data_IF_691806845227
#
_entry.id   IF_691806845227
#
_cell.length_a   1.000
_cell.length_b   1.000
_cell.length_c   1.000
_cell.angle_alpha   90.00
_cell.angle_beta   90.00
_cell.angle_gamma   90.00
#
_symmetry.space_group_name_H-M   'P 1'
#
loop_
_entity.id
_entity.type
_entity.pdbx_description
1 polymer ?
#
# COMPACT_ATOMS: atom_id res chain seq x y z
N UNK A 1 90.90 -0.22 44.79
CA UNK A 1 91.34 0.09 43.31
C UNK A 1 91.23 -1.43 42.75
N UNK A 2 90.45 -2.18 42.71
CA UNK A 2 90.18 -3.20 42.19
C UNK A 2 88.98 -3.11 40.89
N UNK A 3 88.80 -3.74 39.80
CA UNK A 3 87.82 -3.54 38.26
C UNK A 3 87.22 -5.47 38.81
N UNK A 4 86.00 -5.50 38.55
CA UNK A 4 85.43 -6.35 38.50
C UNK A 4 83.85 -6.05 37.49
N UNK A 5 84.13 -7.20 36.51
CA UNK A 5 83.31 -7.36 35.16
C UNK A 5 82.25 -7.81 35.21
N UNK A 6 81.40 -6.87 34.29
CA UNK A 6 80.34 -7.07 34.18
C UNK A 6 79.15 -8.34 33.85
N UNK A 7 78.16 -8.48 34.15
CA UNK A 7 77.44 -9.72 33.71
C UNK A 7 75.97 -8.75 33.17
N UNK A 8 75.58 -8.95 32.11
CA UNK A 8 74.10 -8.35 31.04
C UNK A 8 73.68 -8.92 30.51
N UNK A 9 72.83 -9.79 31.10
CA UNK A 9 72.06 -10.86 31.00
C UNK A 9 70.79 -9.83 30.55
N UNK A 10 70.32 -10.65 28.76
CA UNK A 10 69.36 -9.91 27.93
C UNK A 10 67.78 -10.93 28.66
N UNK A 11 67.19 -9.83 28.95
CA UNK A 11 65.40 -10.58 29.36
C UNK A 11 64.75 -10.70 28.18
N UNK A 12 64.57 -11.41 27.79
CA UNK A 12 63.62 -11.74 26.25
C UNK A 12 62.20 -11.72 26.78
N UNK A 13 61.84 -10.56 26.34
CA UNK A 13 60.43 -10.19 26.23
C UNK A 13 59.48 -11.45 25.31
N UNK A 14 58.49 -12.04 25.99
CA UNK A 14 57.25 -12.93 24.85
C UNK A 14 56.30 -12.03 24.74
N UNK A 15 56.43 -11.18 23.63
CA UNK A 15 55.25 -10.66 23.36
C UNK A 15 53.99 -11.51 22.91
N UNK A 16 53.33 -11.85 23.92
CA UNK A 16 51.93 -12.48 23.62
C UNK A 16 50.77 -11.65 22.61
N UNK A 17 50.83 -11.80 21.34
CA UNK A 17 49.55 -10.65 20.71
C UNK A 17 48.37 -11.88 20.56
N UNK A 18 47.34 -11.52 21.15
CA UNK A 18 46.01 -11.52 21.11
C UNK A 18 45.22 -11.08 20.03
N UNK A 19 46.08 -12.43 19.23
CA UNK A 19 44.42 -12.35 17.51
C UNK A 19 43.30 -12.14 17.69
N UNK A 20 42.52 -10.93 18.11
CA UNK A 20 41.18 -10.66 18.08
C UNK A 20 40.77 -11.16 16.94
N UNK A 21 40.30 -12.16 16.39
CA UNK A 21 39.53 -12.72 15.75
C UNK A 21 37.89 -12.27 15.41
N UNK A 22 37.53 -10.95 14.75
CA UNK A 22 36.64 -10.46 14.91
C UNK A 22 36.04 -10.91 13.60
N UNK A 23 34.60 -11.88 14.06
CA UNK A 23 34.30 -12.92 13.17
C UNK A 23 33.12 -11.62 12.58
N UNK A 24 33.45 -11.49 11.57
CA UNK A 24 32.25 -10.58 10.38
C UNK A 24 31.47 -11.65 10.31
N UNK A 25 30.06 -11.69 11.04
CA UNK A 25 29.16 -12.43 10.87
C UNK A 25 28.37 -11.16 9.55
N UNK A 26 28.53 -11.96 8.57
CA UNK A 26 28.05 -11.84 7.26
C UNK A 26 26.64 -12.45 7.91
N UNK A 27 25.81 -11.23 7.94
CA UNK A 27 24.26 -12.06 7.90
C UNK A 27 23.86 -11.57 6.51
N UNK A 28 23.96 -12.49 5.80
CA UNK A 28 23.38 -12.77 4.31
C UNK A 28 22.42 -12.63 4.78
N UNK A 29 20.98 -11.51 4.42
CA UNK A 29 19.89 -11.61 4.26
C UNK A 29 19.67 -12.35 3.16
N UNK A 30 18.87 -13.81 2.88
CA UNK A 30 18.66 -14.41 2.00
C UNK A 30 17.38 -13.36 1.11
N UNK A 31 17.03 -12.93 0.02
CA UNK A 31 16.35 -12.14 -0.49
C UNK A 31 14.92 -13.08 -0.62
N UNK A 32 13.76 -12.58 -0.37
CA UNK A 32 12.61 -13.52 -0.06
C UNK A 32 12.38 -14.34 -1.74
N UNK A 33 12.19 -15.97 -1.23
CA UNK A 33 11.97 -16.25 -2.47
C UNK A 33 10.68 -16.18 -3.49
N UNK A 34 11.17 -15.28 -4.99
CA UNK A 34 9.81 -14.89 -5.79
C UNK A 34 9.81 -15.97 -6.65
N UNK A 35 9.81 -17.01 -6.38
CA UNK A 35 9.61 -18.08 -7.41
C UNK A 35 8.24 -18.65 -7.42
N UNK A 36 7.60 -18.84 -8.62
CA UNK A 36 6.50 -19.80 -8.52
C UNK A 36 5.51 -18.45 -8.58
N UNK A 37 5.47 -17.44 -8.71
CA UNK A 37 4.57 -16.63 -8.63
C UNK A 37 4.14 -15.84 -7.28
N UNK A 38 4.97 -16.37 -6.18
CA UNK A 38 5.00 -15.70 -4.69
C UNK A 38 5.28 -14.40 -4.70
N UNK A 39 4.22 -14.05 -3.62
CA UNK A 39 4.09 -12.44 -3.02
C UNK A 39 3.18 -11.61 -4.30
N UNK A 40 2.54 -12.50 -5.91
CA UNK A 40 2.00 -11.72 -6.82
C UNK A 40 0.78 -12.56 -7.20
N UNK A 41 0.41 -13.72 -6.92
CA UNK A 41 -0.76 -14.67 -6.81
C UNK A 41 -0.64 -15.65 -5.53
N UNK A 42 -2.12 -16.41 -5.66
CA UNK A 42 -2.59 -17.18 -4.40
C UNK A 42 -2.09 -18.32 -5.06
N UNK A 43 -0.79 -18.72 -4.16
CA UNK A 43 0.23 -19.89 -4.03
C UNK A 43 -0.25 -20.79 -3.17
N UNK A 44 -1.12 -20.14 -1.80
CA UNK A 44 -1.47 -21.03 -0.81
C UNK A 44 -3.11 -20.92 -0.83
N UNK A 45 -3.04 -22.37 -0.51
CA UNK A 45 -4.77 -22.31 -0.43
C UNK A 45 -5.66 -22.11 0.68
N UNK A 46 -4.69 -21.72 1.75
CA UNK A 46 -5.70 -21.54 3.05
C UNK A 46 -4.08 -20.78 4.19
N UNK A 47 -4.31 -19.92 5.28
CA UNK A 47 -3.69 -18.83 5.98
C UNK A 47 -4.46 -19.63 7.63
N UNK A 48 -3.32 -19.81 8.21
CA UNK A 48 -3.58 -19.67 9.88
C UNK A 48 -3.46 -18.43 10.25
N UNK A 49 -4.86 -18.11 11.20
CA UNK A 49 -5.16 -16.78 11.87
C UNK A 49 -4.50 -17.02 13.60
N UNK A 50 -3.77 -16.33 14.10
CA UNK A 50 -3.97 -15.92 15.28
C UNK A 50 -4.23 -14.73 15.63
N UNK A 51 -5.31 -14.64 16.43
CA UNK A 51 -5.98 -13.38 17.20
C UNK A 51 -5.76 -12.63 18.44
N UNK A 52 -5.90 -11.61 18.57
CA UNK A 52 -6.29 -11.11 19.93
C UNK A 52 -4.60 -11.08 20.22
N UNK A 53 -3.82 -10.68 19.44
CA UNK A 53 -2.46 -10.87 20.08
C UNK A 53 -2.27 -9.04 20.68
N UNK A 54 -1.56 -9.09 21.95
CA UNK A 54 -1.35 -7.71 22.82
C UNK A 54 -0.16 -7.58 22.10
N UNK A 55 -0.01 -6.22 21.21
CA UNK A 55 1.23 -5.45 20.94
C UNK A 55 1.68 -4.42 21.65
N UNK A 56 0.69 -3.57 22.22
CA UNK A 56 1.14 -2.26 22.94
C UNK A 56 -0.10 -2.15 24.07
N UNK A 57 -0.31 -0.79 24.49
CA UNK A 57 -1.27 -0.19 25.68
C UNK A 57 -0.82 1.11 25.88
N UNK A 58 -1.49 2.02 26.09
CA UNK A 58 -1.94 3.48 26.58
C UNK A 58 -3.05 4.24 27.11
N UNK A 59 -2.21 5.20 27.07
CA UNK A 59 -3.77 6.06 28.10
C UNK A 59 -4.55 6.68 27.31
N UNK A 60 -6.23 6.63 27.01
CA UNK A 60 -7.17 6.92 26.23
C UNK A 60 -7.61 7.95 26.18
N UNK A 61 -8.30 8.54 25.15
CA UNK A 61 -8.81 9.93 25.86
C UNK A 61 -9.88 10.02 27.49
N UNK A 62 -10.35 8.85 27.31
CA UNK A 62 -10.93 9.14 28.60
C UNK A 62 -9.87 8.89 30.07
N UNK A 63 -8.72 9.06 29.89
CA UNK A 63 -7.92 8.92 30.91
C UNK A 63 -7.42 7.69 31.44
N UNK A 64 -8.09 6.07 30.66
CA UNK A 64 -8.42 5.12 31.19
C UNK A 64 -7.22 4.46 30.31
N UNK A 65 -5.66 2.96 30.65
CA UNK A 65 -5.59 2.42 29.86
C UNK A 65 -5.74 1.27 28.94
N UNK A 66 -5.52 1.59 27.67
CA UNK A 66 -5.97 0.51 26.54
C UNK A 66 -5.50 0.04 26.32
N UNK A 67 -5.39 -1.46 26.25
CA UNK A 67 -5.02 -2.58 25.82
C UNK A 67 -5.04 -2.49 23.99
N UNK A 68 -3.87 -2.63 23.17
CA UNK A 68 -4.09 -2.89 22.20
C UNK A 68 -3.68 -4.36 21.36
N UNK A 69 -4.64 -4.56 20.83
CA UNK A 69 -4.51 -6.18 20.17
C UNK A 69 -4.35 -6.00 18.84
N UNK A 70 -3.85 -7.02 17.81
CA UNK A 70 -3.49 -7.41 16.24
C UNK A 70 -4.03 -8.69 16.55
N UNK A 71 -4.23 -8.88 14.80
CA UNK A 71 -4.72 -10.62 14.46
C UNK A 71 -3.55 -10.51 13.51
N UNK A 72 -2.82 -11.70 13.62
CA UNK A 72 -1.82 -12.19 12.18
C UNK A 72 -2.25 -13.32 11.71
N UNK A 73 -2.22 -12.98 10.14
CA UNK A 73 -2.32 -14.16 9.09
C UNK A 73 -1.36 -14.38 8.62
N UNK A 74 -0.83 -15.57 8.74
CA UNK A 74 0.50 -16.55 8.29
C UNK A 74 0.08 -17.62 7.29
N UNK A 75 0.62 -17.47 5.71
CA UNK A 75 0.28 -18.93 4.32
C UNK A 75 0.33 -20.04 5.04
N UNK A 76 -0.58 -21.02 5.38
CA UNK A 76 -0.38 -22.02 5.91
C UNK A 76 0.50 -23.32 5.18
N UNK A 77 1.15 -23.86 5.91
CA UNK A 77 2.48 -24.93 5.43
C UNK A 77 3.39 -24.35 4.79
N UNK A 78 3.39 -23.01 4.93
CA UNK A 78 4.69 -22.44 4.73
C UNK A 78 6.21 -22.70 4.81
N UNK A 79 7.29 -22.77 4.51
CA UNK A 79 8.77 -23.05 4.75
C UNK A 79 9.56 -21.63 4.95
N UNK A 80 9.14 -20.94 3.97
CA UNK A 80 9.91 -19.58 4.23
C UNK A 80 9.78 -19.25 5.64
N UNK A 81 10.74 -18.41 6.10
CA UNK A 81 11.12 -17.44 7.11
C UNK A 81 11.64 -16.06 7.51
N UNK A 82 11.35 -15.61 6.02
CA UNK A 82 11.97 -14.39 5.97
C UNK A 82 10.79 -13.61 4.95
N UNK A 83 9.61 -13.72 5.57
CA UNK A 83 8.99 -13.12 4.87
C UNK A 83 8.25 -11.54 4.92
N UNK A 84 8.09 -11.03 3.54
CA UNK A 84 7.56 -9.58 4.09
C UNK A 84 5.90 -9.39 4.91
N UNK A 85 6.37 -8.75 5.81
CA UNK A 85 4.70 -8.05 6.91
C UNK A 85 4.55 -6.76 5.82
N UNK A 86 2.76 -6.69 6.06
CA UNK A 86 1.93 -5.65 5.75
C UNK A 86 1.41 -5.49 7.16
N UNK A 87 1.21 -4.91 7.64
CA UNK A 87 0.44 -4.11 8.85
C UNK A 87 -0.83 -3.14 8.22
N UNK A 88 -2.05 -3.47 8.69
CA UNK A 88 -3.02 -3.06 7.75
C UNK A 88 -3.79 -1.94 9.13
N UNK A 89 -3.95 -0.78 9.11
CA UNK A 89 -4.61 0.04 9.96
C UNK A 89 -6.27 0.25 9.08
N UNK A 90 -7.35 -0.08 9.71
CA UNK A 90 -8.59 0.57 9.36
C UNK A 90 -8.99 1.22 9.05
N UNK A 91 -10.31 1.56 8.41
CA UNK A 91 -10.98 3.38 8.62
C UNK A 91 -11.64 3.32 9.56
N UNK A 92 -13.16 4.51 9.66
CA UNK A 92 -13.90 4.85 10.70
C UNK A 92 -13.78 5.89 11.27
N UNK A 93 -13.32 6.77 11.07
CA UNK A 93 -13.20 8.37 11.44
C UNK A 93 -12.15 8.59 12.73
N UNK A 94 -11.45 7.53 13.41
CA UNK A 94 -10.93 7.02 14.29
C UNK A 94 -12.44 7.38 15.66
N UNK A 95 -13.59 6.84 15.81
CA UNK A 95 -14.27 6.87 16.41
C UNK A 95 -14.74 5.63 16.58
N UNK A 96 -14.93 4.41 14.90
CA UNK A 96 -15.08 3.60 15.35
C UNK A 96 -14.08 2.45 14.61
N UNK A 97 -14.70 1.72 14.32
CA UNK A 97 -13.73 -0.10 13.78
C UNK A 97 -13.27 -0.84 14.56
N UNK A 98 -11.94 -1.35 13.62
CA UNK A 98 -11.10 -2.62 14.48
C UNK A 98 -10.56 -3.72 13.52
N UNK A 99 -9.10 -4.21 13.92
CA UNK A 99 -9.08 -5.05 13.27
C UNK A 99 -9.27 -6.29 12.55
N UNK A 100 -11.07 -6.50 12.44
CA UNK A 100 -11.64 -7.21 11.67
C UNK A 100 -12.61 -6.84 10.56
N UNK A 101 -12.43 -5.48 10.30
CA UNK A 101 -13.14 -4.62 9.89
C UNK A 101 -13.25 -5.03 7.77
N UNK A 102 -14.05 -4.92 7.09
CA UNK A 102 -14.38 -5.34 5.89
C UNK A 102 -13.10 -4.59 4.65
N UNK A 103 -12.53 -3.34 5.37
CA UNK A 103 -11.65 -2.67 4.62
C UNK A 103 -10.15 -3.57 4.46
N UNK A 104 -10.16 -3.83 5.93
CA UNK A 104 -8.66 -4.89 6.20
C UNK A 104 -8.72 -6.17 6.01
N UNK A 105 -9.85 -6.61 6.61
CA UNK A 105 -9.83 -8.20 7.04
C UNK A 105 -9.34 -8.93 5.48
N UNK A 106 -10.17 -8.81 4.69
CA UNK A 106 -9.92 -8.74 3.07
C UNK A 106 -9.07 -9.53 2.63
N UNK A 107 -7.90 -8.01 2.57
CA UNK A 107 -6.74 -7.23 2.40
C UNK A 107 -5.74 -8.63 3.07
N UNK A 108 -5.94 -8.92 4.53
CA UNK A 108 -5.06 -9.28 5.35
C UNK A 108 -5.29 -10.79 5.00
N UNK A 109 -6.04 -11.37 4.52
CA UNK A 109 -6.59 -12.71 4.22
C UNK A 109 -5.89 -13.26 2.30
N UNK A 110 -5.93 -12.52 1.55
CA UNK A 110 -5.28 -12.43 0.44
C UNK A 110 -4.38 -12.57 0.10
N UNK A 111 -3.93 -11.45 0.95
CA UNK A 111 -2.13 -10.98 0.74
C UNK A 111 -1.52 -12.38 1.51
N UNK A 112 -1.68 -12.96 2.66
CA UNK A 112 -1.54 -14.44 3.33
C UNK A 112 -1.77 -15.72 2.44
N UNK A 113 -2.43 -15.48 1.45
CA UNK A 113 -2.57 -16.82 0.71
C UNK A 113 -1.58 -16.42 -0.44
N UNK A 114 -0.99 -15.19 -1.13
CA UNK A 114 0.46 -14.79 -1.77
C UNK A 114 1.92 -15.07 -1.16
N UNK A 115 1.46 -15.29 -0.09
CA UNK A 115 2.66 -15.98 0.59
C UNK A 115 3.26 -14.60 2.17
N UNK A 116 2.80 -13.71 2.03
CA UNK A 116 3.03 -12.67 3.25
C UNK A 116 2.50 -12.99 4.54
N UNK A 117 3.11 -12.37 5.54
CA UNK A 117 2.57 -12.48 6.98
C UNK A 117 2.00 -10.97 6.96
N UNK A 118 0.48 -10.68 7.71
CA UNK A 118 -0.22 -9.98 7.51
C UNK A 118 -0.70 -9.55 8.79
N UNK A 119 -0.45 -8.29 9.46
CA UNK A 119 -1.62 -8.10 10.63
C UNK A 119 -2.54 -6.90 10.31
N UNK A 120 -3.68 -7.23 10.96
CA UNK A 120 -4.59 -6.28 11.17
C UNK A 120 -4.63 -5.50 12.43
N UNK A 121 -4.59 -3.89 12.60
CA UNK A 121 -4.70 -3.66 14.38
C UNK A 121 -5.52 -2.67 14.86
N UNK A 122 -6.07 -2.94 15.42
CA UNK A 122 -6.42 -2.11 16.41
C UNK A 122 -5.81 -0.78 17.31
N UNK A 123 -5.97 0.27 17.25
CA UNK A 123 -5.77 1.54 17.58
C UNK A 123 -6.48 1.96 18.09
N UNK A 124 -6.01 2.84 19.24
CA UNK A 124 -7.03 3.87 20.27
C UNK A 124 -8.12 4.26 19.87
N UNK A 125 -9.32 4.26 20.18
CA UNK A 125 -10.42 5.56 19.61
C UNK A 125 -10.56 6.70 20.00
N UNK A 126 -11.47 7.10 19.48
CA UNK A 126 -12.44 8.53 20.57
C UNK A 126 -11.55 9.69 19.77
N UNK A 127 -12.70 11.10 19.81
CA UNK A 127 -11.86 12.58 19.44
C UNK A 127 -13.06 13.26 20.55
N UNK A 128 -12.01 13.71 20.88
CA UNK A 128 -13.18 15.41 21.77
C UNK A 128 -14.10 15.88 21.00
N UNK A 129 -14.76 16.88 21.15
CA UNK A 129 -15.96 17.48 20.84
C UNK A 129 -16.84 16.60 20.10
N UNK A 130 -16.92 15.18 19.87
CA UNK A 130 -18.17 14.81 19.41
C UNK A 130 -19.28 14.43 20.27
N UNK A 131 -20.88 14.52 19.55
CA UNK A 131 -21.14 14.89 19.23
C UNK A 131 -21.23 16.54 19.07
N UNK A 132 -21.19 17.20 20.27
CA UNK A 132 -20.99 18.43 20.62
C UNK A 132 -19.85 19.31 21.44
N UNK A 133 -19.12 20.09 21.21
CA UNK A 133 -19.84 20.97 19.91
C UNK A 133 -19.34 21.05 18.88
N UNK A 134 -18.67 19.33 18.52
CA UNK A 134 -17.81 19.07 17.52
C UNK A 134 -16.61 19.49 17.58
N UNK A 135 -15.58 18.48 16.81
CA UNK A 135 -14.33 18.38 17.24
C UNK A 135 -13.70 19.45 16.35
N UNK A 136 -12.87 20.13 16.99
CA UNK A 136 -11.96 21.43 16.54
C UNK A 136 -10.41 20.22 15.59
N UNK A 137 -9.83 21.53 15.12
CA UNK A 137 -8.47 21.09 14.80
C UNK A 137 -7.10 20.24 16.18
N UNK A 138 -7.27 20.84 16.94
CA UNK A 138 -6.42 20.37 18.10
C UNK A 138 -7.51 19.23 18.40
N UNK A 139 -8.59 18.43 18.87
CA UNK A 139 -8.83 17.58 18.89
C UNK A 139 -8.68 16.60 18.07
N UNK A 140 -8.67 16.75 16.66
CA UNK A 140 -8.20 16.24 15.56
C UNK A 140 -6.89 16.04 15.47
N UNK A 141 -6.24 17.01 16.03
CA UNK A 141 -4.83 16.39 15.49
C UNK A 141 -3.86 15.93 16.73
N UNK A 142 -4.55 15.64 17.73
CA UNK A 142 -4.16 15.17 19.22
C UNK A 142 -4.43 13.10 18.66
N UNK A 143 -5.57 13.72 17.92
CA UNK A 143 -6.34 12.09 17.86
C UNK A 143 -5.34 11.03 16.92
N UNK A 144 -4.61 12.01 15.85
CA UNK A 144 -3.83 11.70 14.82
C UNK A 144 -2.56 10.98 15.24
N UNK A 145 -2.06 11.87 16.36
CA UNK A 145 -1.04 11.53 17.08
C UNK A 145 -1.18 10.37 17.90
N UNK A 146 -2.19 10.50 18.78
CA UNK A 146 -2.28 9.53 19.34
C UNK A 146 -2.43 7.83 18.86
N UNK A 147 -2.58 7.64 17.53
CA UNK A 147 -3.06 6.65 16.51
C UNK A 147 -2.04 6.26 15.80
N UNK A 148 -0.91 7.24 15.44
CA UNK A 148 0.19 6.97 15.01
C UNK A 148 1.38 6.29 15.86
N UNK A 149 0.92 7.19 17.14
CA UNK A 149 2.08 6.52 18.39
C UNK A 149 1.43 4.41 18.38
N UNK A 150 0.32 4.59 18.36
CA UNK A 150 -0.44 3.05 17.88
C UNK A 150 0.28 2.31 17.11
N UNK A 151 -0.09 2.62 15.31
CA UNK A 151 1.09 1.82 14.60
C UNK A 151 2.13 1.66 15.04
N UNK A 152 3.16 2.84 15.65
CA UNK A 152 4.48 2.66 15.55
C UNK A 152 4.91 1.85 16.41
N UNK A 153 3.91 1.53 17.37
CA UNK A 153 4.52 0.29 18.31
C UNK A 153 3.86 -1.13 17.77
N UNK A 154 2.64 -1.07 17.20
CA UNK A 154 2.75 -2.53 16.12
C UNK A 154 4.03 -2.54 15.39
N UNK A 155 4.44 -1.61 14.56
CA UNK A 155 5.49 -2.30 13.67
C UNK A 155 6.72 -2.34 14.90
N UNK A 156 7.05 -1.83 15.82
CA UNK A 156 8.10 -2.23 17.02
C UNK A 156 7.79 -3.74 17.86
N UNK A 157 6.52 -4.01 17.61
CA UNK A 157 6.09 -5.65 18.51
C UNK A 157 6.94 -6.09 17.40
N UNK A 158 6.25 -6.69 15.93
CA UNK A 158 7.00 -7.27 15.26
C UNK A 158 8.63 -7.75 15.27
N UNK A 159 9.68 -6.22 15.31
CA UNK A 159 10.79 -6.37 15.40
C UNK A 159 11.23 -6.75 16.49
N UNK A 160 10.54 -6.22 17.74
CA UNK A 160 10.93 -6.85 19.25
C UNK A 160 10.82 -8.51 19.34
N UNK A 161 9.74 -9.01 18.36
CA UNK A 161 9.64 -10.77 18.25
C UNK A 161 10.79 -10.94 17.33
N UNK A 162 11.50 -9.97 16.30
CA UNK A 162 12.71 -10.75 15.89
C UNK A 162 13.31 -10.58 16.63
N UNK A 163 13.99 -9.84 17.43
CA UNK A 163 15.75 -9.35 17.66
C UNK A 163 15.31 -10.26 19.19
N UNK A 164 14.06 -10.13 19.94
CA UNK A 164 14.36 -11.12 21.16
C UNK A 164 13.80 -12.25 20.94
N UNK A 165 13.23 -12.65 20.31
CA UNK A 165 11.85 -14.19 20.38
C UNK A 165 12.16 -15.09 19.46
N UNK A 166 13.44 -14.40 18.52
CA UNK A 166 14.01 -15.85 17.42
C UNK A 166 12.90 -15.89 15.78
N UNK A 167 12.58 -14.24 15.71
CA UNK A 167 11.50 -14.31 14.85
C UNK A 167 10.45 -15.38 14.72
N UNK A 168 9.65 -15.18 15.86
CA UNK A 168 8.63 -16.75 15.91
C UNK A 168 7.35 -16.30 14.43
N UNK A 169 6.92 -14.76 14.01
CA UNK A 169 6.35 -14.92 13.12
C UNK A 169 7.39 -15.07 11.71
N UNK A 170 8.35 -15.10 10.98
CA UNK A 170 8.77 -15.49 10.22
C UNK A 170 9.12 -14.39 9.39
N UNK A 171 9.31 -13.12 9.63
CA UNK A 171 9.61 -12.18 8.73
C UNK A 171 10.93 -11.75 8.64
N UNK A 172 11.05 -10.74 7.11
CA UNK A 172 12.18 -10.05 6.90
C UNK A 172 11.94 -8.67 7.49
N UNK A 173 12.35 -8.12 8.69
CA UNK A 173 12.30 -6.53 9.64
C UNK A 173 12.48 -5.78 8.31
N UNK A 174 13.47 -5.69 7.39
CA UNK A 174 13.70 -4.78 6.00
C UNK A 174 12.69 -4.96 5.02
N UNK A 175 11.44 -5.81 5.37
CA UNK A 175 10.55 -5.52 4.15
C UNK A 175 9.03 -6.03 5.33
N UNK A 176 9.08 -4.63 6.30
CA UNK A 176 7.62 -4.17 6.84
C UNK A 176 7.25 -3.20 5.91
N UNK A 177 5.58 -3.29 5.25
CA UNK A 177 4.92 -2.26 5.16
C UNK A 177 3.88 -1.73 6.32
N UNK A 178 3.17 -0.77 5.97
CA UNK A 178 2.40 -0.48 6.46
C UNK A 178 1.15 0.34 5.72
N UNK A 179 0.24 -0.35 6.22
CA UNK A 179 -1.32 0.11 5.03
C UNK A 179 -2.55 0.59 5.76
N UNK A 180 -3.44 1.42 5.19
CA UNK A 180 -4.42 1.90 5.66
C UNK A 180 -5.30 2.31 5.01
N UNK A 181 -6.43 2.55 5.58
CA UNK A 181 -7.59 2.75 4.80
C UNK A 181 -8.53 3.80 5.34
N UNK A 182 -8.46 4.65 4.62
CA UNK A 182 -9.57 6.45 5.60
C UNK A 182 -8.72 6.72 6.62
N UNK A 183 -9.13 6.98 7.53
CA UNK A 183 -8.66 7.15 9.15
C UNK A 183 -6.93 6.34 8.95
N UNK A 184 -7.32 4.96 8.77
CA UNK A 184 -5.89 4.21 8.93
C UNK A 184 -4.98 4.92 7.76
N UNK A 185 -5.35 5.04 6.41
CA UNK A 185 -4.40 6.04 5.47
C UNK A 185 -4.19 6.98 6.43
N UNK A 186 -4.59 8.07 6.68
CA UNK A 186 -3.84 8.98 7.62
C UNK A 186 -2.96 8.61 8.72
N UNK A 187 -3.00 7.56 9.17
CA UNK A 187 -1.87 6.90 10.29
C UNK A 187 -0.55 6.80 9.29
N UNK A 188 -0.88 5.52 7.94
CA UNK A 188 0.02 5.27 7.48
C UNK A 188 1.00 6.80 6.77
N UNK A 189 0.15 7.47 6.21
CA UNK A 189 0.80 8.85 5.56
C UNK A 189 1.58 9.75 6.98
N UNK A 190 1.00 9.32 7.97
CA UNK A 190 1.91 10.36 9.16
C UNK A 190 2.91 9.90 9.81
N UNK A 191 2.54 8.53 9.92
CA UNK A 191 3.91 7.30 9.94
C UNK A 191 4.91 7.45 9.56
N UNK A 192 4.79 7.89 8.00
CA UNK A 192 6.23 7.82 6.76
C UNK A 192 6.66 9.21 7.45
N UNK A 193 5.69 10.43 6.88
CA UNK A 193 6.60 11.66 7.41
C UNK A 193 6.16 12.89 8.03
N UNK A 194 5.60 12.52 9.27
CA UNK A 194 5.90 13.14 11.21
C UNK A 194 6.28 12.72 11.38
N UNK A 195 7.64 12.91 10.85
CA UNK A 195 9.59 12.38 11.60
C UNK A 195 10.35 13.12 12.27
N UNK A 196 10.22 14.68 12.40
CA UNK A 196 10.74 15.31 12.95
C UNK A 196 10.15 16.12 14.19
N UNK A 197 10.50 16.27 15.31
CA UNK A 197 10.04 17.08 16.51
C UNK A 197 9.08 18.31 16.00
N UNK A 198 10.01 18.97 15.19
CA UNK A 198 9.31 20.82 14.56
C UNK A 198 8.06 20.73 13.70
N UNK A 199 7.81 19.18 13.21
CA UNK A 199 6.34 18.98 12.56
C UNK A 199 5.51 19.09 13.31
N UNK A 200 5.44 18.68 14.65
CA UNK A 200 4.80 18.42 15.89
C UNK A 200 4.05 19.83 16.05
N UNK A 201 2.86 20.10 15.52
CA UNK A 201 2.17 21.24 16.27
C UNK A 201 2.40 21.56 17.51
N UNK A 202 3.16 22.91 17.84
CA UNK A 202 3.22 23.29 19.38
C UNK A 202 2.53 23.69 20.20
N UNK A 203 1.13 23.51 19.55
CA UNK A 203 -0.14 23.76 20.47
C UNK A 203 -0.72 21.72 20.95
N UNK A 204 -0.12 20.96 20.13
CA UNK A 204 -0.23 19.72 20.78
C UNK A 204 0.25 19.67 22.23
N UNK A 205 -0.44 19.23 23.15
CA UNK A 205 -0.02 19.07 24.53
C UNK A 205 0.27 17.45 24.79
N UNK A 206 1.89 17.64 24.61
CA UNK A 206 2.44 16.17 24.33
C UNK A 206 2.54 15.50 26.50
N UNK A 207 2.37 16.64 26.84
CA UNK A 207 2.39 16.40 28.31
C UNK A 207 1.09 15.79 28.58
N UNK A 208 0.18 15.81 28.11
CA UNK A 208 -1.20 15.08 28.78
C UNK A 208 -0.69 13.54 28.34
N UNK A 209 -1.74 12.80 28.90
CA UNK A 209 -1.75 11.35 29.31
C UNK A 209 -2.05 10.54 28.04
N UNK A 210 -1.39 9.54 27.12
CA UNK A 210 -1.12 8.66 26.07
C UNK A 210 -0.90 9.84 24.58
N UNK A 211 -0.43 11.14 25.40
CA UNK A 211 0.59 11.87 23.60
C UNK A 211 1.73 11.88 24.16
N UNK A 212 2.42 11.64 25.27
CA UNK A 212 3.73 11.57 25.61
C UNK A 212 4.55 10.57 24.72
N UNK A 213 5.93 10.79 24.71
CA UNK A 213 6.86 10.15 23.95
C UNK A 213 7.29 10.56 22.55
N UNK A 214 7.54 11.97 22.59
CA UNK A 214 7.52 12.79 21.37
C UNK A 214 7.11 12.22 19.93
N UNK A 215 7.28 12.20 19.00
CA UNK A 215 7.08 11.39 17.64
C UNK A 215 6.80 10.22 18.00
N UNK A 216 8.22 9.24 18.39
CA UNK A 216 8.27 7.73 19.09
C UNK A 216 6.84 7.32 19.58
N UNK A 217 6.26 8.00 20.39
CA UNK A 217 5.20 7.70 21.08
C UNK A 217 5.32 6.59 21.85
N UNK A 218 4.62 6.28 23.38
CA UNK A 218 5.07 5.51 24.37
C UNK A 218 3.71 4.52 24.26
N UNK A 219 3.20 3.92 23.50
CA UNK A 219 2.20 2.62 23.21
C UNK A 219 3.12 1.35 23.00
N UNK A 220 4.33 1.18 23.31
CA UNK A 220 5.03 -0.07 23.30
C UNK A 220 5.93 -0.06 22.69
N UNK A 221 6.84 -1.70 23.12
CA UNK A 221 7.87 -1.94 22.37
C UNK A 221 8.84 -0.47 22.32
N UNK A 222 9.62 0.13 23.21
CA UNK A 222 10.23 1.02 23.01
C UNK A 222 11.68 0.49 22.94
N UNK A 223 12.36 1.42 22.48
CA UNK A 223 14.53 0.86 22.06
C UNK A 223 13.92 0.49 20.44
N UNK A 224 12.62 -0.28 20.13
CA UNK A 224 12.60 -0.54 18.48
C UNK A 224 12.23 0.35 17.53
N UNK A 225 13.47 0.24 16.18
CA UNK A 225 12.70 1.14 15.35
C UNK A 225 11.43 0.97 14.96
N UNK A 226 10.61 2.07 14.34
CA UNK A 226 9.23 1.92 13.73
C UNK A 226 9.38 2.01 12.07
N UNK A 227 10.35 1.75 11.41
CA UNK A 227 10.88 2.37 9.78
C UNK A 227 10.19 1.07 9.54
N UNK A 228 9.41 1.42 8.05
CA UNK A 228 9.37 1.10 7.39
C UNK A 228 10.00 0.60 5.69
N UNK A 229 9.73 -0.29 5.10
CA UNK A 229 9.72 -0.26 3.63
C UNK A 229 9.55 1.14 2.52
N UNK A 230 8.03 0.69 2.61
CA UNK A 230 7.04 1.65 2.28
C UNK A 230 6.01 1.63 2.70
N UNK A 231 4.70 2.77 2.23
CA UNK A 231 3.29 2.67 2.73
C UNK A 231 2.37 2.69 2.08
N UNK A 232 1.37 2.26 2.05
CA UNK A 232 -0.14 2.09 1.72
C UNK A 232 -0.72 2.40 1.77
N UNK A 233 -1.38 3.64 1.33
CA UNK A 233 -2.16 4.87 1.48
C UNK A 233 -3.52 4.62 0.98
N UNK A 234 -4.61 4.22 1.48
CA UNK A 234 -6.21 4.29 0.82
C UNK A 234 -7.13 5.70 1.40
N UNK A 235 -7.37 6.68 0.47
CA UNK A 235 -8.03 7.89 0.73
C UNK A 235 -7.87 8.15 2.25
N UNK A 236 -6.31 8.21 2.63
CA UNK A 236 -5.75 9.29 3.90
C UNK A 236 -5.03 10.76 3.15
N UNK A 237 -4.79 11.63 4.16
CA UNK A 237 -4.33 13.01 4.02
C UNK A 237 -3.02 12.94 5.03
N UNK A 238 -2.92 14.48 4.61
CA UNK A 238 -1.27 14.98 5.46
C UNK A 238 -1.32 16.14 6.10
N UNK A 239 -1.22 16.67 7.06
CA UNK A 239 -1.74 17.94 7.66
C UNK A 239 -1.27 18.72 6.54
N UNK A 240 0.31 18.19 6.34
CA UNK A 240 1.03 19.42 5.17
C UNK A 240 2.42 18.74 4.84
N UNK A 241 2.29 18.49 3.27
CA UNK A 241 3.00 18.10 2.88
C UNK A 241 4.00 18.56 2.45
N UNK A 242 4.73 19.70 3.25
CA UNK A 242 5.95 20.25 3.49
C UNK A 242 7.13 19.33 4.53
N UNK A 243 6.30 18.60 5.03
CA UNK A 243 7.17 17.26 5.29
C UNK A 243 7.10 15.84 4.66
N UNK A 244 6.89 16.35 3.63
CA UNK A 244 7.71 15.43 2.55
C UNK A 244 9.05 16.26 2.00
N UNK A 245 10.27 16.23 2.14
CA UNK A 245 11.38 16.45 2.14
C UNK A 245 12.13 15.53 1.07
N UNK A 246 12.86 14.72 0.67
CA UNK A 246 13.21 14.29 -0.36
C UNK A 246 12.89 12.56 -0.66
N UNK A 247 14.32 11.93 -1.44
CA UNK A 247 14.51 10.80 -2.39
C UNK A 247 14.35 9.76 -1.13
N UNK A 248 15.04 10.27 0.13
CA UNK A 248 15.47 9.04 1.11
C UNK A 248 13.73 8.48 2.14
N UNK A 249 13.06 9.75 1.74
CA UNK A 249 11.73 9.32 2.54
C UNK A 249 10.89 8.16 2.24
N UNK A 250 10.21 7.93 3.24
CA UNK A 250 9.64 6.52 2.81
C UNK A 250 8.36 6.27 1.86
N UNK A 251 8.77 5.76 1.03
CA UNK A 251 8.04 5.54 -0.28
C UNK A 251 6.50 4.70 -0.09
N UNK A 252 5.43 5.31 -1.14
CA UNK A 252 4.14 5.27 -0.93
C UNK A 252 3.46 5.24 -1.91
N UNK A 253 2.70 3.93 -1.79
CA UNK A 253 1.49 4.06 -2.89
C UNK A 253 0.52 4.58 -2.55
N UNK A 254 -0.60 5.32 -3.29
CA UNK A 254 -1.76 6.16 -2.84
C UNK A 254 -2.92 5.88 -3.46
N UNK A 255 -3.82 5.15 -3.18
CA UNK A 255 -5.25 5.05 -4.08
C UNK A 255 -6.13 6.07 -3.72
N UNK A 256 -6.81 6.71 -4.41
CA UNK A 256 -7.78 8.17 -3.90
C UNK A 256 -8.91 8.13 -4.94
N UNK A 257 -10.39 8.15 -4.37
CA UNK A 257 -11.31 8.75 -5.40
C UNK A 257 -11.23 10.25 -5.91
N UNK A 258 -11.90 10.59 -6.96
CA UNK A 258 -11.32 12.05 -7.20
C UNK A 258 -12.67 12.53 -6.64
N UNK A 259 -13.83 12.24 -6.13
CA UNK A 259 -14.98 12.75 -6.11
C UNK A 259 -15.13 12.52 -4.12
N UNK A 260 -14.12 12.04 -3.67
CA UNK A 260 -14.26 11.49 -2.11
C UNK A 260 -14.86 12.91 -1.42
N UNK A 261 -16.14 12.57 -0.95
CA UNK A 261 -16.56 13.66 0.15
C UNK A 261 -16.38 13.56 1.45
N UNK A 262 -15.78 12.79 1.57
CA UNK A 262 -14.75 12.23 3.50
C UNK A 262 -13.37 13.30 3.49
N UNK A 263 -12.97 12.73 2.59
CA UNK A 263 -11.17 13.32 2.61
C UNK A 263 -10.83 13.65 2.00
N UNK A 264 -10.24 15.40 1.41
CA UNK A 264 -10.00 15.55 -0.25
C UNK A 264 -9.50 14.93 -0.88
N UNK A 265 -9.05 14.68 -1.82
CA UNK A 265 -8.57 14.41 -2.91
C UNK A 265 -7.08 15.27 -2.58
N UNK A 266 -7.35 16.42 -3.30
CA UNK A 266 -6.41 17.89 -3.19
C UNK A 266 -6.04 18.15 -1.79
N UNK A 267 -5.74 19.59 -1.88
CA UNK A 267 -5.64 20.13 -0.75
C UNK A 267 -6.80 20.91 -0.65
N UNK A 268 -7.53 20.36 0.79
CA UNK A 268 -8.98 20.97 0.68
C UNK A 268 -9.23 21.16 2.22
N UNK A 269 -10.32 21.67 2.88
CA UNK A 269 -11.07 21.06 4.06
C UNK A 269 -10.85 19.89 4.43
N UNK A 270 -11.01 19.25 5.74
CA UNK A 270 -11.47 18.11 6.02
C UNK A 270 -12.91 18.00 7.04
N UNK A 271 -13.37 17.40 6.65
CA UNK A 271 -14.69 17.40 7.77
C UNK A 271 -14.93 15.75 8.16
N UNK A 272 -14.85 16.24 9.32
CA UNK A 272 -15.91 15.05 10.36
C UNK A 272 -16.93 14.91 10.07
N UNK A 273 -17.78 13.54 10.00
CA UNK A 273 -18.89 13.32 9.76
C UNK A 273 -19.70 14.05 8.32
N UNK A 274 -18.92 14.50 8.05
CA UNK A 274 -19.25 15.64 6.54
C UNK A 274 -20.04 16.78 7.21
N UNK A 275 -19.62 17.20 8.33
CA UNK A 275 -20.65 18.45 9.59
C UNK A 275 -20.09 19.18 10.21
N UNK A 276 -18.38 18.78 10.67
CA UNK A 276 -17.80 19.95 11.22
C UNK A 276 -16.26 20.00 10.64
N UNK A 277 -16.47 21.53 10.12
CA UNK A 277 -15.21 21.54 9.71
C UNK A 277 -13.66 21.68 10.56
N UNK A 278 -13.01 20.80 10.31
CA UNK A 278 -11.44 20.71 11.16
C UNK A 278 -10.53 21.25 10.79
N UNK A 279 -9.74 21.35 9.81
CA UNK A 279 -9.22 22.43 9.13
C UNK A 279 -8.56 21.79 7.79
N UNK A 280 -7.54 22.74 7.21
CA UNK A 280 -7.31 22.39 5.79
C UNK A 280 -5.99 21.20 5.65
N UNK A 281 -6.04 20.23 4.97
CA UNK A 281 -5.17 19.22 4.73
C UNK A 281 -4.85 18.68 3.21
N UNK A 282 -3.95 17.99 3.22
CA UNK A 282 -3.10 17.45 2.18
C UNK A 282 -3.62 16.04 1.47
N UNK A 283 -4.73 15.94 0.22
CA UNK A 283 -5.60 14.58 0.04
C UNK A 283 -3.82 13.90 -1.08
N UNK A 284 -4.41 12.67 -0.99
CA UNK A 284 -3.65 11.75 -1.94
C UNK A 284 -2.99 12.46 -3.36
N UNK A 285 -3.80 12.79 -4.30
CA UNK A 285 -3.08 14.29 -5.24
C UNK A 285 -1.88 15.14 -4.85
N UNK A 286 -2.43 15.79 -3.68
CA UNK A 286 -0.76 16.77 -3.43
C UNK A 286 -0.09 16.44 -2.71
N UNK A 287 -0.06 15.16 -1.90
CA UNK A 287 0.59 14.48 -1.52
C UNK A 287 1.59 13.53 -2.81
N UNK A 288 1.17 12.59 -3.51
CA UNK A 288 1.69 12.88 -5.00
C UNK A 288 2.64 13.62 -6.32
N UNK A 289 2.03 15.26 -6.06
CA UNK A 289 1.92 15.87 -6.44
C UNK A 289 3.97 16.57 -5.59
N UNK A 290 3.71 16.48 -4.39
CA UNK A 290 4.95 17.09 -3.82
C UNK A 290 5.76 15.71 -3.60
N UNK A 291 5.78 14.51 -3.52
CA UNK A 291 6.44 13.23 -3.66
C UNK A 291 7.66 13.25 -4.93
N UNK A 292 6.62 13.31 -6.43
CA UNK A 292 7.24 13.48 -7.09
C UNK A 292 8.44 14.82 -7.35
N UNK A 293 7.53 15.95 -7.12
CA UNK A 293 8.72 17.02 -6.75
C UNK A 293 9.86 16.82 -5.99
N UNK A 294 9.82 16.17 -4.91
CA UNK A 294 11.01 16.16 -4.18
C UNK A 294 11.40 14.65 -4.41
N UNK A 295 11.17 14.21 -5.60
CA UNK A 295 11.90 12.46 -5.98
C UNK A 295 11.58 11.80 -4.93
N UNK A 296 11.00 11.51 -4.04
CA UNK A 296 10.28 10.11 -3.00
C UNK A 296 9.75 9.52 -4.09
N UNK A 297 9.89 7.87 -3.83
CA UNK A 297 9.63 6.99 -4.71
C UNK A 297 8.22 6.96 -4.00
N UNK A 298 7.04 6.97 -5.64
CA UNK A 298 5.52 7.19 -5.35
C UNK A 298 5.11 6.20 -6.47
N UNK A 299 3.87 5.81 -6.01
CA UNK A 299 2.78 5.62 -7.20
C UNK A 299 1.74 6.22 -6.54
N UNK A 300 0.64 6.54 -7.50
CA UNK A 300 -1.05 6.95 -7.35
C UNK A 300 -1.95 6.41 -8.33
N UNK A 301 -2.71 6.10 -8.11
CA UNK A 301 -4.25 5.39 -8.81
C UNK A 301 -5.16 6.29 -8.07
N UNK A 302 -5.45 7.65 -8.52
CA UNK A 302 -6.76 7.94 -8.84
C UNK A 302 -7.45 6.97 -9.19
N UNK A 303 -9.10 6.97 -8.67
CA UNK A 303 -10.10 6.92 -9.44
C UNK A 303 -11.09 7.65 -9.80
N UNK A 304 -11.22 7.52 -10.67
CA UNK A 304 -11.46 8.55 -11.28
C UNK A 304 -13.50 8.51 -11.74
N UNK A 305 -14.14 9.48 -11.39
CA UNK A 305 -15.30 9.48 -11.15
C UNK A 305 -16.13 8.89 -9.37
N UNK A 306 -15.53 8.21 -8.72
CA UNK A 306 -15.43 7.64 -7.74
C UNK A 306 -15.42 8.64 -6.42
N UNK A 307 -16.19 8.15 -5.52
CA UNK A 307 -16.40 8.60 -3.89
C UNK A 307 -15.47 7.98 -3.10
N UNK A 308 -15.29 8.23 -1.71
CA UNK A 308 -14.56 7.17 -0.64
C UNK A 308 -14.34 5.96 -0.87
N UNK A 309 -13.13 5.40 -0.58
CA UNK A 309 -12.68 3.98 -0.08
C UNK A 309 -13.37 3.17 -1.16
N UNK A 310 -13.78 3.58 -2.96
CA UNK A 310 -14.60 2.27 -3.78
C UNK A 310 -14.50 0.99 -3.16
N UNK A 311 -13.01 0.67 -3.17
CA UNK A 311 -12.44 -0.55 -3.00
C UNK A 311 -13.22 -1.48 -1.98
N UNK A 312 -13.68 -0.85 -0.63
CA UNK A 312 -14.32 -1.75 -0.22
C UNK A 312 -15.63 -2.18 -0.16
N UNK A 313 -16.68 -1.76 -1.34
CA UNK A 313 -17.71 -1.89 -1.68
C UNK A 313 -17.84 -2.61 -2.79
N UNK A 314 -16.75 -2.45 -4.05
CA UNK A 314 -16.72 -2.57 -5.49
C UNK A 314 -15.56 -3.32 -5.81
N UNK A 315 -15.72 -4.84 -5.89
CA UNK A 315 -15.12 -5.38 -6.29
C UNK A 315 -14.10 -4.92 -7.35
N UNK A 316 -13.83 -4.64 -8.27
CA UNK A 316 -13.51 -3.90 -9.05
C UNK A 316 -12.43 -2.92 -8.60
N UNK A 317 -12.63 -2.45 -7.89
CA UNK A 317 -11.48 -1.30 -7.30
C UNK A 317 -11.00 -1.86 -6.07
N UNK A 318 -11.44 -3.34 -5.71
CA UNK A 318 -10.99 -4.10 -4.44
C UNK A 318 -9.85 -5.08 -5.36
N UNK A 319 -9.87 -5.02 -6.78
CA UNK A 319 -9.01 -6.43 -7.14
C UNK A 319 -7.66 -4.81 -7.56
N UNK A 320 -8.11 -3.95 -8.53
CA UNK A 320 -7.10 -2.75 -8.53
C UNK A 320 -6.42 -2.23 -7.43
N UNK A 321 -6.96 -2.30 -6.38
CA UNK A 321 -5.96 -2.05 -5.23
C UNK A 321 -5.22 -3.10 -4.88
N UNK A 322 -5.47 -3.83 -4.91
CA UNK A 322 -4.50 -5.44 -4.79
C UNK A 322 -3.70 -5.44 -5.99
N UNK A 323 -4.24 -5.35 -7.17
CA UNK A 323 -2.77 -5.45 -8.43
C UNK A 323 -1.93 -4.86 -8.21
N UNK A 324 -2.47 -3.14 -7.97
CA UNK A 324 -1.15 -2.28 -7.76
C UNK A 324 -0.31 -2.09 -6.92
N UNK A 325 -1.17 -2.81 -5.29
CA UNK A 325 -0.37 -3.18 -4.17
C UNK A 325 0.84 -4.22 -4.21
N UNK A 326 0.44 -5.08 -5.13
CA UNK A 326 1.24 -6.34 -4.79
C UNK A 326 2.50 -5.70 -6.30
N UNK A 327 1.87 -5.33 -7.34
CA UNK A 327 3.18 -4.34 -8.43
C UNK A 327 4.30 -3.36 -7.26
N UNK A 328 3.44 -2.79 -6.69
CA UNK A 328 4.60 -1.85 -6.15
C UNK A 328 5.21 -2.22 -5.09
N UNK A 329 5.11 -3.76 -4.10
CA UNK A 329 5.64 -4.25 -3.32
C UNK A 329 6.82 -4.95 -4.20
N UNK A 330 6.61 -5.80 -5.32
CA UNK A 330 7.74 -6.56 -5.77
C UNK A 330 8.77 -5.48 -5.79
N UNK A 331 8.97 -4.43 -6.22
CA UNK A 331 10.48 -3.75 -6.76
C UNK A 331 10.97 -3.90 -5.45
N UNK A 332 10.60 -3.85 -4.16
CA UNK A 332 11.75 -3.74 -2.72
C UNK A 332 11.58 -5.68 -1.85
N UNK A 333 10.36 -6.44 -2.46
CA UNK A 333 10.83 -7.85 -2.31
C UNK A 333 11.65 -8.74 -3.30
N UNK A 334 11.30 -8.20 -4.45
CA UNK A 334 12.27 -9.00 -5.62
C UNK A 334 12.85 -8.58 -6.58
N UNK A 335 13.35 -7.10 -6.09
CA UNK A 335 14.41 -6.21 -6.88
C UNK A 335 13.74 -5.85 -8.68
N UNK A 336 11.97 -5.94 -8.39
CA UNK A 336 11.07 -5.67 -10.15
C UNK A 336 11.38 -4.30 -10.42
N UNK A 337 11.44 -3.84 -11.65
CA UNK A 337 11.58 -2.99 -11.78
C UNK A 337 10.52 -1.90 -10.97
N UNK A 338 10.43 -0.57 -10.95
CA UNK A 338 9.65 0.18 -10.35
C UNK A 338 8.25 0.78 -11.79
N UNK A 339 6.72 0.15 -11.66
CA UNK A 339 5.70 0.28 -12.22
C UNK A 339 5.23 1.06 -12.08
N UNK A 340 4.24 2.52 -11.87
CA UNK A 340 3.43 2.58 -11.50
C UNK A 340 2.27 2.99 -12.61
N UNK A 341 2.77 2.61 -13.59
CA UNK A 341 1.78 2.35 -15.00
C UNK A 341 1.61 1.22 -15.71
N UNK A 342 0.70 0.33 -15.09
CA UNK A 342 0.51 -1.26 -15.49
C UNK A 342 0.31 -1.20 -16.92
N UNK A 343 1.66 -1.80 -17.33
CA UNK A 343 1.89 -1.92 -18.95
C UNK A 343 1.94 -3.84 -19.08
N UNK A 344 1.12 -4.21 -18.91
CA UNK A 344 0.97 -5.96 -19.27
C UNK A 344 -0.16 -6.69 -18.02
N UNK A 345 -1.59 -6.95 -18.69
CA UNK A 345 -2.16 -7.71 -18.66
C UNK A 345 -1.85 -8.06 -16.23
N UNK A 346 -3.29 -7.53 -16.01
CA UNK A 346 -4.07 -7.89 -15.06
C UNK A 346 -4.73 -8.96 -16.10
N UNK A 347 -4.74 -10.01 -15.77
CA UNK A 347 -6.46 -10.87 -15.04
C UNK A 347 -8.18 -10.26 -14.90
N UNK A 348 -8.14 -8.76 -15.80
CA UNK A 348 -8.99 -8.18 -15.97
C UNK A 348 -10.18 -8.94 -16.92
N UNK A 349 -11.27 -9.33 -16.71
CA UNK A 349 -12.96 -8.91 -17.20
C UNK A 349 -12.56 -7.25 -17.46
N UNK A 350 -12.26 -7.28 -18.75
CA UNK A 350 -12.32 -5.97 -19.12
C UNK A 350 -13.62 -5.17 -18.65
N UNK A 351 -14.11 -4.61 -17.80
CA UNK A 351 -14.97 -3.84 -18.09
C UNK A 351 -14.73 -2.44 -18.77
N UNK A 352 -14.94 -2.10 -20.24
CA UNK A 352 -15.11 -1.39 -20.66
C UNK A 352 -16.39 -0.91 -20.84
N UNK A 353 -16.84 0.24 -20.18
CA UNK A 353 -18.49 0.98 -19.82
C UNK A 353 -19.04 1.25 -21.02
N UNK A 354 -20.16 0.36 -21.23
CA UNK A 354 -21.22 0.68 -21.95
C UNK A 354 -21.86 -0.92 -22.56
N UNK A 355 -22.65 -1.49 -21.58
CA UNK A 355 -24.01 -1.94 -22.55
C UNK A 355 -23.51 -3.04 -23.08
N UNK A 356 -23.51 -4.30 -23.45
CA UNK A 356 -23.45 -5.41 -24.26
C UNK A 356 -22.31 -6.19 -24.60
N UNK A 357 -21.81 -7.35 -24.27
CA UNK A 357 -20.92 -8.52 -24.79
C UNK A 357 -20.85 -8.36 -26.12
N UNK A 358 -19.98 -7.65 -26.52
CA UNK A 358 -19.45 -7.65 -27.96
C UNK A 358 -18.96 -8.98 -28.31
N UNK A 359 -19.85 -9.99 -28.91
CA UNK A 359 -18.86 -11.45 -28.80
C UNK A 359 -17.90 -11.98 -30.74
N UNK A 360 -17.00 -12.26 -30.51
CA UNK A 360 -16.23 -12.03 -31.76
C UNK A 360 -15.46 -13.42 -32.06
N UNK A 361 -15.09 -14.18 -33.04
CA UNK A 361 -14.38 -15.07 -33.13
C UNK A 361 -13.52 -15.23 -34.69
N UNK A 362 -12.50 -15.93 -34.87
CA UNK A 362 -11.32 -16.52 -33.56
C UNK A 362 -10.85 -14.73 -33.13
N UNK A 363 -10.15 -15.39 -31.87
CA UNK A 363 -9.68 -14.34 -31.39
C UNK A 363 -8.30 -15.34 -30.58
N UNK A 364 -7.02 -15.08 -30.64
CA UNK A 364 -6.40 -14.62 -31.73
C UNK A 364 -6.36 -15.33 -33.25
N UNK A 365 -6.54 -14.33 -34.00
CA UNK A 365 -6.91 -14.31 -35.39
C UNK A 365 -5.33 -14.02 -36.14
N UNK A 366 -5.20 -15.40 -37.29
CA UNK A 366 -4.18 -14.84 -38.54
C UNK A 366 -4.66 -14.36 -39.93
N UNK A 367 -5.89 -14.06 -40.12
CA UNK A 367 -6.78 -14.08 -41.25
C UNK A 367 -7.67 -12.79 -40.81
N UNK A 368 -8.43 -12.75 -40.33
CA UNK A 368 -10.09 -12.30 -40.21
C UNK A 368 -10.61 -12.25 -38.74
N UNK A 369 -11.55 -11.89 -37.99
CA UNK A 369 -11.95 -11.44 -37.12
C UNK A 369 -13.83 -11.40 -36.88
N UNK A 370 -14.36 -12.46 -36.92
CA UNK A 370 -16.22 -11.98 -37.09
C UNK A 370 -16.73 -11.61 -35.54
N UNK A 371 -17.71 -9.98 -36.05
CA UNK A 371 -17.85 -10.12 -34.63
C UNK A 371 -19.62 -10.26 -34.85
N UNK A 372 -20.25 -10.84 -34.32
CA UNK A 372 -21.21 -11.11 -33.95
C UNK A 372 -22.35 -9.59 -33.35
N UNK A 373 -23.43 -9.13 -34.42
CA UNK A 373 -23.86 -8.45 -33.72
C UNK A 373 -25.44 -8.35 -33.66
N UNK A 374 -25.88 -9.58 -33.78
CA UNK A 374 -26.96 -10.00 -33.53
C UNK A 374 -28.58 -9.25 -32.79
N UNK A 375 -27.20 -8.28 -31.36
CA UNK A 375 -28.11 -7.53 -30.16
C UNK A 375 -28.54 -6.10 -31.00
N UNK A 376 -27.84 -5.81 -31.99
CA UNK A 376 -28.04 -4.35 -32.68
C UNK A 376 -29.35 -4.49 -33.58
N UNK A 377 -30.14 -5.25 -33.45
CA UNK A 377 -31.18 -5.33 -34.16
C UNK A 377 -31.18 -4.64 -35.81
N UNK A 378 -30.75 -4.64 -36.51
CA UNK A 378 -30.53 -3.75 -37.72
C UNK A 378 -30.02 -2.09 -37.88
N UNK A 379 -29.92 -1.96 -36.66
CA UNK A 379 -29.13 -0.49 -36.79
C UNK A 379 -28.10 0.13 -37.68
N UNK A 380 -28.35 1.11 -37.95
CA UNK A 380 -26.52 1.56 -38.25
C UNK A 380 -25.75 1.70 -37.80
N UNK A 381 -24.74 0.99 -37.87
CA UNK A 381 -23.04 1.43 -36.96
C UNK A 381 -22.11 1.79 -37.69
N UNK A 382 -20.62 2.56 -37.20
CA UNK A 382 -19.52 3.09 -37.08
C UNK A 382 -18.76 1.76 -36.60
N UNK A 383 -17.42 1.76 -37.62
CA UNK A 383 -16.48 0.73 -37.00
C UNK A 383 -14.86 1.20 -36.94
N UNK A 384 -14.41 1.49 -35.72
CA UNK A 384 -13.01 2.42 -35.59
C UNK A 384 -12.29 1.44 -35.50
N UNK A 385 -11.34 1.07 -35.76
CA UNK A 385 -10.08 0.12 -35.34
C UNK A 385 -8.73 1.03 -34.83
N UNK A 386 -8.43 0.76 -33.88
CA UNK A 386 -7.02 1.31 -33.18
C UNK A 386 -6.05 0.45 -32.77
N UNK A 387 -4.51 0.71 -33.18
CA UNK A 387 -3.47 0.12 -32.81
C UNK A 387 -3.22 0.58 -31.61
N UNK A 388 -2.58 -0.58 -30.97
CA UNK A 388 -1.88 -0.67 -29.13
C UNK A 388 -1.41 0.71 -28.60
N UNK A 389 -0.70 1.34 -29.59
CA UNK A 389 -0.47 3.09 -29.73
C UNK A 389 -1.65 4.41 -29.56
N UNK A 390 -3.45 3.56 -29.33
CA UNK A 390 -4.37 4.42 -29.97
C UNK A 390 -4.54 5.39 -31.23
N UNK A 391 -3.83 5.15 -32.26
CA UNK A 391 -4.16 5.47 -33.54
C UNK A 391 -5.02 4.30 -34.44
N UNK A 392 -5.79 5.49 -34.82
CA UNK A 392 -6.89 4.92 -35.93
C UNK A 392 -6.24 4.34 -37.43
N UNK A 393 -6.32 3.22 -37.11
CA UNK A 393 -6.04 2.25 -38.34
C UNK A 393 -6.76 1.66 -39.57
N UNK A 394 -7.64 1.86 -38.91
CA UNK A 394 -9.38 1.63 -40.01
C UNK A 394 -10.43 2.42 -39.45
N UNK A 395 -11.49 2.40 -40.31
CA UNK A 395 -12.53 2.92 -40.18
C UNK A 395 -13.51 2.59 -41.37
N UNK A 396 -14.80 2.46 -40.75
CA UNK A 396 -15.82 1.45 -41.46
C UNK A 396 -17.21 2.59 -41.41
N UNK A 397 -18.07 2.74 -41.99
CA UNK A 397 -19.24 3.74 -41.59
C UNK A 397 -20.37 3.23 -41.96
N UNK A 398 -21.73 3.92 -41.49
CA UNK A 398 -23.07 3.13 -42.04
C UNK A 398 -23.54 1.45 -42.65
N UNK A 399 -22.80 0.99 -41.55
CA UNK A 399 -22.66 -0.75 -41.68
C UNK A 399 -24.39 -1.59 -41.14
N UNK A 400 -25.20 -2.30 -41.54
CA UNK A 400 -26.20 -2.20 -41.16
C UNK A 400 -26.47 -3.68 -40.33
N UNK A 401 -25.11 -4.89 -41.16
CA UNK A 401 -25.41 -6.21 -41.07
C UNK A 401 -25.36 -6.47 -39.95
N UNK A 402 -25.98 -7.57 -39.04
CA UNK A 402 -25.34 -8.59 -38.13
C UNK A 402 -24.63 -9.31 -37.81
N UNK A 403 -23.40 -9.28 -38.63
CA UNK A 403 -22.21 -9.72 -38.41
C UNK A 403 -21.15 -8.68 -39.30
N UNK A 404 -20.12 -8.23 -38.53
CA UNK A 404 -19.11 -7.81 -39.08
C UNK A 404 -17.55 -8.41 -39.09
N UNK A 405 -16.94 -8.41 -40.06
CA UNK A 405 -16.04 -9.08 -40.34
C UNK A 405 -14.75 -8.53 -40.58
N UNK A 406 -13.71 -8.17 -39.94
CA UNK A 406 -12.24 -7.81 -39.72
C UNK A 406 -11.58 -8.04 -40.47
N UNK A 407 -11.03 -8.03 -41.75
CA UNK A 407 -9.85 -8.67 -42.32
C UNK A 407 -8.57 -8.38 -41.60
N UNK A 408 -7.75 -8.72 -41.63
CA UNK A 408 -6.37 -8.24 -41.43
C UNK A 408 -5.62 -7.55 -42.31
N UNK A 409 -5.64 -7.61 -43.84
CA UNK A 409 -5.58 -6.76 -44.61
C UNK A 409 -4.38 -5.58 -44.50
N UNK A 410 -3.42 -5.99 -43.99
CA UNK A 410 -1.92 -4.99 -43.53
C UNK A 410 -1.74 -4.86 -42.37
N UNK A 411 -2.98 -5.31 -41.51
CA UNK A 411 -2.22 -5.05 -39.70
C UNK A 411 -1.37 -5.69 -39.46
N UNK A 412 -0.52 -5.27 -38.98
CA UNK A 412 0.42 -6.40 -38.84
C UNK A 412 0.20 -7.18 -37.40
N UNK A 413 1.09 -8.25 -36.86
CA UNK A 413 0.63 -8.83 -35.55
C UNK A 413 0.74 -7.72 -34.43
N UNK A 414 -0.06 -8.18 -33.76
CA UNK A 414 -0.38 -7.39 -32.29
C UNK A 414 -1.64 -7.08 -31.84
N UNK A 415 -1.98 -6.41 -30.97
CA UNK A 415 -3.15 -5.93 -30.69
C UNK A 415 -4.10 -4.89 -30.72
N UNK A 416 -5.24 -5.35 -31.22
CA UNK A 416 -5.79 -3.81 -31.62
C UNK A 416 -7.44 -3.48 -31.10
N UNK A 417 -7.85 -2.82 -30.86
CA UNK A 417 -8.86 -1.82 -30.25
C UNK A 417 -10.38 -1.87 -31.43
N UNK A 418 -11.47 -2.26 -31.27
CA UNK A 418 -12.44 -2.28 -32.64
C UNK A 418 -13.37 -1.72 -31.63
N UNK A 419 -14.43 -0.68 -31.70
CA UNK A 419 -15.15 0.18 -31.38
C UNK A 419 -16.22 0.53 -32.48
N UNK A 420 -17.60 -0.07 -32.44
CA UNK A 420 -18.90 0.32 -32.71
C UNK A 420 -19.52 1.18 -32.09
N UNK A 421 -19.69 2.25 -32.68
CA UNK A 421 -20.42 3.56 -32.76
C UNK A 421 -22.16 3.36 -33.01
N UNK A 422 -22.63 3.51 -32.04
CA UNK A 422 -24.55 3.29 -32.65
C UNK A 422 -25.28 4.70 -31.63
N UNK A 423 -26.43 4.75 -32.49
CA UNK A 423 -26.77 5.85 -31.81
C UNK A 423 -27.88 5.46 -30.18
N UNK A 424 -27.63 3.91 -30.01
CA UNK A 424 -27.77 4.10 -28.51
C UNK A 424 -26.28 3.80 -27.45
N UNK A 425 -25.37 3.67 -28.32
CA UNK A 425 -24.09 3.79 -27.52
C UNK A 425 -22.84 3.11 -27.94
N UNK A 426 -21.87 3.17 -27.79
CA UNK A 426 -20.22 2.09 -28.16
C UNK A 426 -20.24 0.88 -27.82
N UNK A 427 -20.17 0.25 -28.73
CA UNK A 427 -19.32 -1.20 -27.82
C UNK A 427 -18.08 -1.69 -28.61
N UNK A 428 -17.25 -1.95 -27.36
CA UNK A 428 -15.97 -1.84 -28.11
C UNK A 428 -15.22 -3.56 -27.67
N UNK A 429 -14.27 -4.13 -28.34
CA UNK A 429 -14.03 -5.47 -28.55
C UNK A 429 -12.07 -5.33 -28.62
N UNK A 430 -11.45 -6.15 -28.19
CA UNK A 430 -10.11 -6.49 -28.01
C UNK A 430 -9.70 -7.57 -29.02
N UNK A 431 -9.21 -7.59 -29.59
CA UNK A 431 -8.38 -8.61 -30.54
C UNK A 431 -7.16 -8.47 -31.15
N UNK A 432 -6.68 -9.39 -31.25
CA UNK A 432 -5.50 -9.83 -31.82
C UNK A 432 -5.21 -10.35 -33.16
N UNK A 433 -4.20 -10.34 -33.62
CA UNK A 433 -3.99 -10.30 -35.09
C UNK A 433 -2.58 -10.97 -34.95
N UNK A 434 -2.13 -12.49 -35.26
CA UNK A 434 -1.13 -13.46 -35.27
C UNK A 434 -0.48 -13.53 -36.85
#
# INVERSE_FOLDING_TARGET
>A
MLFLVNLNIPIMKKSITFLLVTGCWLFVSAQPDCSNNRYKEEVFTSFDLTSDIKYGENINLNGNNEELFLDVYQPSGDTETNRPLIIWAHGGSFVSGGKTEIDVKPLSEDFAKMGYVTASIDYRLGMNGIPFPGPDSVDATETVIRTVHDGRAAIRFFKKDFAENGNSYGIDTSLIFFGGVSAGGVIAVHLAYLDKENEMPSYVDTTQAGLGGGIAGNSGNPGYSANVAAIINSAGAIRDTAWIEGSNDTPIISFHGDQDGTVPFYTDIIYMLNVFEIMVVDGSNSIHIQTNKKGTNNCFVPFWGQDHVPHVTNPAYYDTLVAFTKHYLMQFICGEPYICSFDGTVGTEEKFTLSGDLKFYPNPATSQITFNLNELNGESYSVHVYDNLGRMVESYSNQINEKFILQRDGLTSGLYFVNFITEKGNYSGKVVFE
#
